data_IF_915607078293
#
_entry.id   IF_915607078293
#
_cell.length_a   1.000
_cell.length_b   1.000
_cell.length_c   1.000
_cell.angle_alpha   90.00
_cell.angle_beta   90.00
_cell.angle_gamma   90.00
#
_symmetry.space_group_name_H-M   'P 1'
#
loop_
_entity.id
_entity.type
_entity.pdbx_description
1 polymer ?
#
# COMPACT_ATOMS: atom_id res chain seq x y z
N UNK A 1 -12.09 -19.45 0.50
CA UNK A 1 -11.44 -18.78 -0.34
C UNK A 1 -10.81 -19.07 -1.69
N UNK A 2 -10.93 -19.12 -2.79
CA UNK A 2 -10.25 -19.47 -4.18
C UNK A 2 -9.12 -19.36 -4.57
N UNK A 3 -8.87 -17.95 -4.42
CA UNK A 3 -7.70 -16.87 -4.72
C UNK A 3 -6.79 -17.22 -3.93
N UNK A 4 -4.95 -17.39 -4.48
CA UNK A 4 -4.14 -17.55 -4.36
C UNK A 4 -3.21 -16.23 -4.28
N UNK A 5 -2.18 -15.94 -3.16
CA UNK A 5 -1.26 -14.74 -3.24
C UNK A 5 -0.44 -15.29 -3.97
N UNK A 6 -0.24 -14.52 -5.15
CA UNK A 6 0.78 -14.86 -6.03
C UNK A 6 2.34 -13.68 -5.59
N UNK A 7 1.99 -12.65 -5.67
CA UNK A 7 2.83 -11.59 -5.35
C UNK A 7 2.61 -11.18 -3.90
N UNK A 8 3.93 -10.40 -3.08
CA UNK A 8 3.54 -10.02 -1.82
C UNK A 8 4.95 -8.67 -2.66
N UNK A 9 4.17 -7.01 -2.44
CA UNK A 9 4.94 -6.32 -2.60
C UNK A 9 5.41 -5.46 -1.56
N UNK A 10 6.24 -4.65 -0.91
CA UNK A 10 6.67 -4.25 -0.08
C UNK A 10 7.56 -2.83 0.01
N UNK A 11 6.90 -2.03 0.68
CA UNK A 11 7.55 -0.04 0.28
C UNK A 11 7.59 0.16 1.82
N UNK A 12 8.16 1.69 1.74
CA UNK A 12 8.06 2.52 2.69
C UNK A 12 7.73 3.87 2.45
N UNK A 13 7.22 4.60 2.84
CA UNK A 13 6.97 5.84 2.89
C UNK A 13 6.88 7.09 3.61
N UNK A 14 7.28 7.94 3.42
CA UNK A 14 7.49 9.24 4.63
C UNK A 14 6.48 10.46 4.08
N UNK A 15 6.13 11.19 5.80
CA UNK A 15 5.82 12.66 5.21
C UNK A 15 6.41 13.22 6.42
N UNK A 16 7.34 14.15 5.74
CA UNK A 16 8.18 15.31 6.87
C UNK A 16 7.57 16.07 6.79
N UNK A 17 7.31 17.08 8.08
CA UNK A 17 6.54 18.53 8.36
C UNK A 17 5.37 18.43 8.78
N UNK A 18 4.62 17.69 8.33
CA UNK A 18 2.99 17.93 7.73
C UNK A 18 2.59 16.71 8.75
N UNK A 19 2.86 16.04 9.39
CA UNK A 19 2.13 14.73 10.00
C UNK A 19 0.85 14.06 9.08
N UNK A 20 1.20 14.43 7.72
CA UNK A 20 -0.17 13.92 6.59
C UNK A 20 0.09 12.26 6.77
N UNK A 21 -0.71 11.73 7.38
CA UNK A 21 -0.16 9.80 7.41
C UNK A 21 -1.07 9.59 6.26
N UNK A 22 -1.70 9.96 5.27
CA UNK A 22 -2.42 9.82 3.91
C UNK A 22 -1.41 10.04 3.03
N UNK A 23 -0.46 10.91 3.61
CA UNK A 23 0.58 11.26 1.72
C UNK A 23 1.59 10.28 2.39
N UNK A 24 1.98 9.86 3.65
CA UNK A 24 3.08 8.67 3.72
C UNK A 24 2.86 7.46 3.67
N UNK A 25 1.71 6.79 3.50
CA UNK A 25 1.04 5.70 2.96
C UNK A 25 0.92 5.95 1.42
N UNK A 26 0.54 7.25 0.69
CA UNK A 26 0.77 6.84 -0.38
C UNK A 26 1.52 6.57 -0.69
N UNK A 27 2.67 7.21 -0.75
CA UNK A 27 4.22 6.63 -0.84
C UNK A 27 4.83 5.54 -0.49
N UNK A 28 4.02 5.15 0.34
CA UNK A 28 4.79 3.58 1.08
C UNK A 28 3.75 2.65 -0.18
N UNK A 29 2.79 2.97 -0.86
CA UNK A 29 1.99 1.56 -1.87
C UNK A 29 2.86 2.66 -2.82
N UNK A 30 3.57 3.59 -3.69
CA UNK A 30 3.94 3.97 -4.67
C UNK A 30 5.52 2.99 -4.88
N UNK A 31 6.08 3.54 -3.58
CA UNK A 31 7.61 2.61 -3.46
C UNK A 31 7.31 1.10 -3.47
N UNK A 32 6.28 0.25 -3.19
CA UNK A 32 5.78 -1.09 -3.12
C UNK A 32 5.73 -1.64 -4.73
N UNK A 33 5.14 -0.47 -5.22
CA UNK A 33 4.77 -1.12 -6.48
C UNK A 33 5.60 -0.49 -7.78
N UNK A 34 6.16 0.26 -7.68
CA UNK A 34 6.56 1.12 -8.69
C UNK A 34 8.63 0.04 -9.17
N UNK A 35 8.75 -0.58 -8.68
CA UNK A 35 10.27 -1.59 -8.78
C UNK A 35 9.82 -2.70 -9.26
N UNK A 36 8.56 -2.91 -9.38
CA UNK A 36 8.26 -4.35 -10.73
C UNK A 36 7.32 -4.05 -11.78
N UNK A 37 7.33 -4.96 -12.52
CA UNK A 37 6.52 -5.33 -13.41
C UNK A 37 6.03 -6.63 -13.75
N UNK A 38 4.64 -6.91 -13.63
CA UNK A 38 3.52 -8.03 -13.70
C UNK A 38 3.51 -8.32 -14.85
N UNK A 39 4.05 -8.34 -16.33
CA UNK A 39 3.66 -8.87 -17.41
C UNK A 39 2.68 -9.94 -17.61
N UNK A 40 2.67 -11.04 -17.17
CA UNK A 40 2.41 -12.25 -16.82
C UNK A 40 0.61 -12.29 -17.17
N UNK A 41 0.06 -11.16 -17.05
CA UNK A 41 -1.51 -10.45 -17.30
C UNK A 41 -1.51 -11.42 -18.73
N UNK A 42 -0.45 -10.24 -19.66
CA UNK A 42 -0.88 -10.25 -21.16
C UNK A 42 -0.58 -11.77 -21.30
N UNK A 43 0.43 -12.15 -20.68
CA UNK A 43 1.33 -13.88 -21.32
C UNK A 43 0.21 -14.59 -20.83
N UNK A 44 -1.02 -14.50 -20.00
CA UNK A 44 -1.66 -15.32 -19.33
C UNK A 44 -3.06 -14.98 -20.33
N UNK A 45 -3.32 -14.08 -20.52
CA UNK A 45 -4.72 -13.88 -21.13
C UNK A 45 -5.58 -13.17 -20.18
N UNK A 46 -4.78 -13.38 -18.44
CA UNK A 46 -5.72 -13.00 -17.55
C UNK A 46 -6.06 -11.34 -17.32
N UNK A 47 -7.19 -11.24 -17.46
CA UNK A 47 -7.63 -9.45 -17.35
C UNK A 47 -7.23 -9.40 -16.27
N UNK A 48 -6.81 -8.04 -15.84
CA UNK A 48 -5.85 -7.20 -15.15
C UNK A 48 -7.04 -6.58 -13.69
N UNK A 49 -8.65 -6.60 -14.16
CA UNK A 49 -9.85 -6.37 -13.43
C UNK A 49 -9.94 -7.95 -12.40
N UNK A 50 -9.45 -8.64 -13.11
CA UNK A 50 -9.91 -9.82 -12.03
C UNK A 50 -8.94 -10.02 -10.53
N UNK A 51 -7.63 -9.38 -10.96
CA UNK A 51 -7.03 -9.09 -9.99
C UNK A 51 -7.39 -8.78 -8.95
N UNK A 52 -7.35 -9.06 -7.55
CA UNK A 52 -7.88 -8.41 -5.85
C UNK A 52 -6.56 -8.38 -5.81
N UNK A 53 -6.23 -6.91 -4.93
CA UNK A 53 -5.68 -6.26 -4.53
C UNK A 53 -5.72 -6.01 -3.19
N UNK A 54 -5.11 -6.27 -1.70
CA UNK A 54 -4.93 -6.11 -0.47
C UNK A 54 -3.41 -5.24 0.40
N UNK A 55 -3.95 -4.21 0.24
CA UNK A 55 -3.35 -3.08 1.15
C UNK A 55 -3.60 -3.32 2.11
N UNK A 56 -2.08 -3.45 3.02
CA UNK A 56 -2.50 -3.35 4.75
C UNK A 56 -0.75 -2.14 4.91
N UNK A 57 -1.58 -0.87 5.80
CA UNK A 57 -0.64 0.27 5.80
C UNK A 57 -0.69 0.38 7.31
N UNK A 58 1.14 0.15 7.61
CA UNK A 58 1.70 0.00 8.80
C UNK A 58 1.92 1.61 9.10
N UNK A 59 0.91 2.40 10.14
CA UNK A 59 1.51 4.05 10.72
C UNK A 59 1.39 3.72 12.20
N UNK A 60 1.38 4.87 12.87
CA UNK A 60 1.20 5.10 14.49
C UNK A 60 -0.30 5.72 14.68
N UNK A 61 -0.97 6.16 13.46
CA UNK A 61 -2.39 6.92 13.76
C UNK A 61 -2.87 6.42 12.56
N UNK A 62 -3.15 5.24 12.32
CA UNK A 62 -4.23 4.57 11.34
C UNK A 62 -5.46 4.82 10.90
N UNK A 63 -6.35 5.66 12.08
CA UNK A 63 -7.35 6.55 11.86
C UNK A 63 -7.36 7.95 10.93
N UNK A 64 -6.18 7.97 10.95
CA UNK A 64 -5.74 9.81 10.24
C UNK A 64 -5.13 9.27 8.47
N UNK A 65 -5.49 7.78 7.96
CA UNK A 65 -4.85 7.51 7.06
C UNK A 65 -6.76 7.52 5.80
N UNK A 66 -7.02 8.26 4.98
CA UNK A 66 -7.69 7.94 4.24
C UNK A 66 -7.47 7.12 3.26
N UNK A 67 -8.37 5.69 3.67
CA UNK A 67 -7.62 4.55 3.05
C UNK A 67 -8.93 4.49 1.45
N UNK A 68 -9.73 4.99 1.28
CA UNK A 68 -10.62 5.50 0.42
C UNK A 68 -10.08 6.09 -0.59
N UNK A 69 -9.26 7.16 -0.19
CA UNK A 69 -8.44 7.69 -1.67
C UNK A 69 -7.35 7.05 -1.84
N UNK A 70 -6.51 6.11 -1.11
CA UNK A 70 -5.50 5.78 -1.64
C UNK A 70 -5.52 3.76 -2.33
N UNK A 71 -7.27 3.70 -1.88
CA UNK A 71 -7.78 2.46 -3.01
C UNK A 71 -8.17 3.13 -4.70
N UNK A 72 -8.06 3.93 -4.88
CA UNK A 72 -8.86 4.88 -5.68
C UNK A 72 -7.39 4.95 -6.92
N UNK A 73 -6.16 5.07 -5.85
CA UNK A 73 -4.88 5.67 -6.62
C UNK A 73 -3.93 3.97 -7.49
N UNK A 74 -4.79 3.17 -6.94
CA UNK A 74 -3.90 1.99 -7.33
C UNK A 74 -4.23 1.83 -8.80
N UNK A 75 -3.08 1.31 -9.42
CA UNK A 75 -3.03 1.33 -11.20
C UNK A 75 -4.17 0.32 -11.73
N UNK A 76 -4.20 -1.09 -11.49
CA UNK A 76 -5.07 -2.01 -11.73
C UNK A 76 -5.51 -3.28 -10.08
N UNK A 77 -6.34 -3.39 -10.99
CA UNK A 77 -7.39 -4.68 -10.28
C UNK A 77 -8.39 -4.32 -9.12
N UNK A 78 -9.07 -4.67 -8.44
CA UNK A 78 -10.07 -4.83 -7.16
C UNK A 78 -9.48 -4.38 -5.74
N UNK A 79 -8.67 -3.19 -5.62
CA UNK A 79 -8.20 -3.13 -4.56
C UNK A 79 -9.21 -2.37 -3.49
N UNK A 80 -8.70 -2.77 -2.50
CA UNK A 80 -9.04 -2.79 -0.40
C UNK A 80 -7.76 -2.29 0.18
N UNK A 81 -7.80 -1.38 0.55
CA UNK A 81 -6.23 -0.82 1.71
C UNK A 81 -7.04 -0.55 3.30
N UNK A 82 -6.42 -1.19 4.35
CA UNK A 82 -6.62 -0.88 5.59
C UNK A 82 -5.45 -0.29 6.09
N UNK A 83 -5.42 0.06 7.09
CA UNK A 83 -4.92 0.71 7.90
C UNK A 83 -4.23 0.20 9.40
N UNK A 84 -3.47 -0.31 9.95
CA UNK A 84 -3.07 -0.64 10.88
C UNK A 84 -1.96 -0.35 11.94
N UNK A 85 -2.09 -0.22 13.31
CA UNK A 85 -1.24 0.44 14.14
C UNK A 85 0.18 -0.22 13.43
N UNK A 86 1.22 0.41 13.28
CA UNK A 86 2.42 -0.05 12.90
C UNK A 86 3.79 1.10 12.56
N UNK A 87 4.59 1.31 11.63
CA UNK A 87 5.54 2.10 11.08
C UNK A 87 6.25 3.32 12.16
N UNK A 88 6.28 4.48 12.21
CA UNK A 88 7.14 5.03 12.98
C UNK A 88 6.70 6.63 12.98
N UNK A 89 6.82 7.42 14.17
CA UNK A 89 6.83 8.44 14.14
C UNK A 89 7.95 9.06 14.64
N UNK A 90 8.21 9.79 14.49
CA UNK A 90 10.21 10.43 14.79
C UNK A 90 9.43 12.00 15.04
N UNK A 91 9.44 12.90 16.44
CA UNK A 91 9.21 14.07 16.76
C UNK A 91 10.24 14.70 16.94
N UNK A 92 10.55 15.53 16.62
CA UNK A 92 11.88 16.60 16.53
C UNK A 92 12.05 17.61 17.84
N UNK A 93 12.65 17.05 19.04
CA UNK A 93 12.82 18.05 20.30
C UNK A 93 13.20 19.34 19.85
N UNK A 94 13.11 20.16 19.26
CA UNK A 94 13.47 21.47 19.34
C UNK A 94 12.13 22.22 18.93
N UNK A 95 11.73 21.51 17.94
CA UNK A 95 9.83 22.44 17.43
C UNK A 95 8.98 21.39 17.47
N UNK A 96 9.00 20.51 17.93
CA UNK A 96 7.72 19.50 18.07
C UNK A 96 7.24 19.14 16.71
N UNK A 97 8.08 19.07 15.57
CA UNK A 97 7.28 18.21 14.74
C UNK A 97 7.13 16.81 14.35
N UNK A 98 6.44 16.07 13.80
CA UNK A 98 6.37 15.13 13.91
C UNK A 98 6.15 14.69 12.12
N UNK A 99 7.64 14.07 11.84
CA UNK A 99 8.01 12.93 10.82
C UNK A 99 6.86 11.86 10.55
N UNK A 100 6.27 10.95 9.68
CA UNK A 100 5.38 10.10 9.88
C UNK A 100 6.19 9.24 9.30
N UNK A 101 6.18 8.10 8.95
CA UNK A 101 7.05 7.03 8.36
C UNK A 101 6.04 6.02 7.97
N UNK A 102 5.35 5.60 7.28
CA UNK A 102 4.63 4.50 7.19
C UNK A 102 5.17 3.47 6.27
N UNK A 103 4.70 1.83 6.32
CA UNK A 103 4.49 0.62 5.63
C UNK A 103 3.68 0.58 4.98
N UNK A 104 3.93 -0.35 3.87
CA UNK A 104 3.12 -0.36 3.14
C UNK A 104 3.34 -2.28 2.63
N UNK A 105 2.29 -3.25 2.54
CA UNK A 105 2.46 -4.26 1.91
C UNK A 105 0.98 -4.39 1.31
N UNK A 106 1.74 -4.45 0.30
CA UNK A 106 0.78 -4.81 -1.42
C UNK A 106 0.76 -6.16 -1.21
N UNK A 107 -0.75 -6.71 -1.04
CA UNK A 107 -1.11 -8.27 -1.91
C UNK A 107 -1.14 -8.73 -3.30
N UNK A 108 -1.26 -9.10 -4.16
CA UNK A 108 -1.93 -9.91 -5.07
C UNK A 108 -1.93 -10.97 -4.86
N UNK A 109 -3.91 -11.23 -5.74
CA UNK A 109 -4.14 -12.34 -5.75
C UNK A 109 -4.98 -12.86 -6.93
N UNK A 110 -5.15 -13.97 -7.60
CA UNK A 110 -5.62 -14.36 -8.25
C UNK A 110 -6.53 -15.81 -8.00
N UNK A 111 -7.65 -16.03 -8.72
CA UNK A 111 -8.04 -17.10 -8.84
C UNK A 111 -7.19 -18.52 -8.87
N UNK A 112 -7.00 -19.24 -8.19
CA UNK A 112 -6.38 -20.98 -8.65
C UNK A 112 -6.04 -21.37 -9.49
N UNK A 113 -4.74 -21.31 -10.13
CA UNK A 113 -4.41 -21.69 -11.89
C UNK A 113 -4.34 -23.38 -11.65
N UNK A 114 -5.30 -23.84 -12.69
CA UNK A 114 -4.84 -24.89 -12.17
C UNK A 114 -4.04 -26.09 -12.20
#
# INVERSE_FOLDING_TARGET
>A
MSDQRFILEMGMGNNLFRQDYTKAAERAIEDAIRHSCIPMFGTLGIPSEEMRVSVTIGVQKPEQVDCAALAEVLPRGKATVKAVFGGMDVTNPDNGTVNVIATAAVEAFLPKQG
#
